data_IF_836669821366
#
_entry.id   IF_836669821366
#
_cell.length_a   1.000
_cell.length_b   1.000
_cell.length_c   1.000
_cell.angle_alpha   90.00
_cell.angle_beta   90.00
_cell.angle_gamma   90.00
#
_symmetry.space_group_name_H-M   'P 1'
#
loop_
_entity.id
_entity.type
_entity.pdbx_description
1 polymer ?
#
# COMPACT_ATOMS: atom_id res chain seq x y z
N UNK A 1 -44.27 -35.18 -10.73
CA UNK A 1 -44.32 -34.23 -10.22
C UNK A 1 -44.04 -34.75 -8.20
N UNK A 2 -42.44 -35.43 -7.97
CA UNK A 2 -42.54 -36.04 -6.43
C UNK A 2 -40.73 -36.03 -6.36
N UNK A 3 -40.11 -35.00 -6.81
CA UNK A 3 -38.79 -35.42 -6.14
C UNK A 3 -37.94 -34.14 -6.24
N UNK A 4 -38.73 -32.70 -5.51
CA UNK A 4 -37.75 -31.49 -5.44
C UNK A 4 -38.32 -31.40 -4.21
N UNK A 5 -38.91 -31.79 -3.05
CA UNK A 5 -39.63 -31.81 -1.60
C UNK A 5 -38.44 -32.13 -0.89
N UNK A 6 -37.39 -33.21 -0.77
CA UNK A 6 -36.88 -33.70 0.07
C UNK A 6 -34.99 -33.13 0.27
N UNK A 7 -34.71 -32.47 -0.55
CA UNK A 7 -33.72 -31.70 -0.23
C UNK A 7 -33.53 -30.42 0.67
N UNK A 8 -34.61 -30.26 1.01
CA UNK A 8 -34.79 -28.74 1.67
C UNK A 8 -34.74 -28.86 3.23
N UNK A 9 -35.10 -30.23 3.33
CA UNK A 9 -35.53 -30.75 4.66
C UNK A 9 -34.29 -30.80 6.07
N UNK A 10 -33.15 -31.63 4.88
CA UNK A 10 -31.83 -31.89 5.46
C UNK A 10 -30.95 -30.99 5.78
N UNK A 11 -30.89 -29.88 5.02
CA UNK A 11 -29.90 -28.30 5.32
C UNK A 11 -30.89 -27.73 6.42
N UNK A 12 -31.83 -27.79 6.89
CA UNK A 12 -31.89 -27.15 8.43
C UNK A 12 -32.12 -27.66 9.47
N UNK A 13 -32.15 -29.13 9.23
CA UNK A 13 -31.63 -29.39 10.77
C UNK A 13 -29.87 -29.53 11.11
N UNK A 14 -29.12 -29.56 10.24
CA UNK A 14 -27.90 -29.73 10.17
C UNK A 14 -27.50 -28.17 10.81
N UNK A 15 -28.27 -26.91 10.26
CA UNK A 15 -27.75 -25.48 10.71
C UNK A 15 -28.39 -25.59 12.06
N UNK A 16 -29.48 -26.04 12.53
CA UNK A 16 -30.16 -25.90 13.83
C UNK A 16 -29.26 -26.73 14.94
N UNK A 17 -28.70 -28.15 14.40
CA UNK A 17 -27.84 -28.79 15.22
C UNK A 17 -26.76 -28.08 15.88
N UNK A 18 -25.94 -27.53 14.81
CA UNK A 18 -24.69 -26.69 15.40
C UNK A 18 -24.87 -25.52 15.82
N UNK A 19 -26.05 -24.72 16.03
CA UNK A 19 -26.48 -23.90 15.79
C UNK A 19 -26.68 -24.42 18.07
N UNK A 20 -26.91 -25.59 18.50
CA UNK A 20 -27.50 -26.15 19.53
C UNK A 20 -26.14 -26.59 20.16
N UNK A 21 -25.13 -27.08 19.44
CA UNK A 21 -23.64 -27.40 19.67
C UNK A 21 -23.14 -26.43 20.21
N UNK A 22 -23.26 -25.09 19.63
CA UNK A 22 -22.35 -23.89 19.70
C UNK A 22 -22.75 -22.97 21.06
N UNK A 23 -23.93 -23.36 21.45
CA UNK A 23 -24.70 -22.66 22.49
C UNK A 23 -24.42 -23.24 23.68
N UNK A 24 -24.10 -24.51 23.82
CA UNK A 24 -24.32 -25.65 24.55
C UNK A 24 -22.70 -25.42 24.88
N UNK A 25 -21.74 -24.98 24.42
CA UNK A 25 -20.28 -25.11 24.56
C UNK A 25 -20.19 -23.99 25.36
N UNK A 26 -20.92 -22.54 24.77
CA UNK A 26 -21.15 -21.53 25.61
C UNK A 26 -21.03 -21.57 26.78
N UNK A 27 -22.30 -22.46 27.25
CA UNK A 27 -23.57 -22.59 28.35
C UNK A 27 -22.27 -23.16 29.30
N UNK A 28 -21.85 -23.97 29.08
CA UNK A 28 -21.19 -24.86 30.02
C UNK A 28 -19.57 -24.24 30.45
N UNK A 29 -18.92 -23.03 29.41
CA UNK A 29 -17.66 -22.41 29.37
C UNK A 29 -18.02 -21.45 30.70
N UNK A 30 -19.80 -21.10 30.34
CA UNK A 30 -19.85 -20.18 32.30
C UNK A 30 -20.45 -21.18 33.43
N UNK A 31 -20.84 -22.53 32.41
CA UNK A 31 -21.53 -22.90 34.02
C UNK A 31 -19.88 -23.81 35.08
N UNK A 32 -18.85 -22.92 34.01
CA UNK A 32 -17.71 -24.21 34.59
C UNK A 32 -16.49 -22.81 35.81
N UNK A 33 -17.09 -21.79 35.51
CA UNK A 33 -16.58 -20.72 36.78
C UNK A 33 -15.45 -20.01 36.39
N UNK A 34 -14.61 -20.40 35.00
CA UNK A 34 -13.27 -19.81 35.03
C UNK A 34 -13.58 -18.02 35.33
N UNK A 35 -13.37 -17.88 36.47
CA UNK A 35 -13.20 -16.26 36.24
C UNK A 35 -11.40 -15.92 36.55
N UNK A 36 -11.24 -15.37 35.42
CA UNK A 36 -10.12 -14.73 35.19
C UNK A 36 -9.75 -14.43 35.88
N UNK A 37 -9.65 -14.05 37.54
CA UNK A 37 -8.78 -13.13 38.40
C UNK A 37 -7.45 -12.23 37.29
N UNK A 38 -7.81 -10.89 36.68
CA UNK A 38 -7.22 -10.01 35.73
C UNK A 38 -6.39 -9.32 37.25
N UNK A 39 -5.18 -9.95 37.68
CA UNK A 39 -4.24 -9.09 38.57
C UNK A 39 -3.61 -7.98 37.91
N UNK A 40 -4.16 -6.65 37.87
CA UNK A 40 -3.57 -5.60 37.42
C UNK A 40 -2.64 -5.09 37.91
N UNK A 41 -1.71 -5.92 37.54
CA UNK A 41 0.28 -5.21 37.91
C UNK A 41 0.04 -5.11 36.27
N UNK A 42 -0.37 -3.70 36.27
CA UNK A 42 0.29 -2.66 35.21
C UNK A 42 1.09 -2.21 36.36
N UNK A 43 2.55 -2.23 35.59
CA UNK A 43 3.41 -1.70 35.87
C UNK A 43 3.92 -0.43 34.96
N UNK A 44 3.10 0.52 35.71
CA UNK A 44 3.21 2.30 34.84
C UNK A 44 4.43 2.48 34.59
N UNK A 45 5.02 2.07 34.05
CA UNK A 45 6.29 2.94 33.45
C UNK A 45 6.51 4.28 33.03
N UNK A 46 6.89 4.97 34.21
CA UNK A 46 7.12 6.62 34.18
C UNK A 46 7.29 6.90 32.91
N UNK A 47 6.30 7.72 32.38
CA UNK A 47 6.55 8.54 30.99
C UNK A 47 8.09 8.83 30.64
N UNK A 48 8.40 8.44 29.89
CA UNK A 48 10.14 9.08 29.77
C UNK A 48 9.51 10.72 29.61
N UNK A 49 10.92 11.26 30.53
CA UNK A 49 10.83 12.78 30.37
C UNK A 49 10.86 13.59 28.89
N UNK A 50 11.13 12.50 28.32
CA UNK A 50 11.30 13.11 26.78
C UNK A 50 10.11 12.39 25.70
N UNK A 51 9.60 12.79 24.78
CA UNK A 51 8.88 12.59 23.59
C UNK A 51 9.86 11.51 23.11
N UNK A 52 9.18 10.85 22.76
CA UNK A 52 9.50 9.56 22.12
C UNK A 52 10.00 9.66 20.32
N UNK A 53 10.64 9.27 19.93
CA UNK A 53 10.89 9.94 18.08
C UNK A 53 9.90 8.56 17.36
N UNK A 54 9.26 8.39 16.64
CA UNK A 54 8.87 7.48 15.85
C UNK A 54 9.16 7.75 14.55
N UNK A 55 9.26 6.69 13.40
CA UNK A 55 10.28 6.93 12.13
C UNK A 55 9.12 5.64 11.29
N UNK A 56 8.38 6.51 10.48
CA UNK A 56 7.96 5.72 9.46
C UNK A 56 8.23 5.81 8.04
N UNK A 57 8.00 4.44 7.25
CA UNK A 57 8.91 4.45 6.28
C UNK A 57 7.91 3.83 4.94
N UNK A 58 7.61 4.70 3.74
CA UNK A 58 7.05 3.99 2.84
C UNK A 58 7.65 3.40 1.44
N UNK A 59 7.78 2.53 1.27
CA UNK A 59 8.22 2.10 0.32
C UNK A 59 7.60 1.30 -1.08
N UNK A 60 7.54 1.70 -1.93
CA UNK A 60 6.74 0.49 -3.32
C UNK A 60 8.09 -0.84 -3.70
N UNK A 61 7.66 -1.61 -3.95
CA UNK A 61 8.70 -2.67 -3.41
C UNK A 61 8.74 -3.91 -4.61
N UNK A 62 8.26 -3.30 -6.04
CA UNK A 62 8.34 -3.50 -7.34
C UNK A 62 8.13 -4.58 -7.38
N UNK A 63 6.72 -5.49 -7.28
CA UNK A 63 6.43 -6.74 -7.46
C UNK A 63 7.19 -7.91 -6.04
N UNK A 64 8.02 -7.13 -5.34
CA UNK A 64 8.48 -8.03 -4.21
C UNK A 64 9.62 -9.19 -4.59
N UNK A 65 8.75 -10.41 -4.79
CA UNK A 65 9.61 -11.65 -5.27
C UNK A 65 9.04 -12.68 -6.53
N UNK A 66 9.90 -12.71 -7.39
CA UNK A 66 9.60 -13.58 -8.80
C UNK A 66 8.22 -14.52 -8.35
N UNK A 67 7.29 -14.05 -9.67
CA UNK A 67 6.30 -15.29 -9.62
C UNK A 67 6.79 -16.91 -10.46
N UNK A 68 6.75 -17.43 -9.90
CA UNK A 68 6.77 -18.76 -9.84
C UNK A 68 5.60 -19.56 -10.40
N UNK A 69 5.85 -19.68 -11.90
CA UNK A 69 4.85 -20.18 -12.80
C UNK A 69 4.78 -20.28 -13.92
N UNK A 70 4.33 -21.06 -14.82
CA UNK A 70 4.19 -21.75 -15.76
C UNK A 70 5.01 -20.56 -17.17
N UNK A 71 4.14 -19.28 -16.97
CA UNK A 71 3.90 -18.10 -17.52
C UNK A 71 4.63 -17.46 -17.00
N UNK A 72 6.51 -16.83 -17.17
CA UNK A 72 6.87 -15.45 -17.05
C UNK A 72 5.68 -14.31 -17.32
N UNK A 73 5.49 -13.27 -16.94
CA UNK A 73 4.53 -12.43 -16.80
C UNK A 73 5.64 -10.98 -16.35
N UNK A 74 6.33 -10.59 -16.93
CA UNK A 74 7.17 -9.88 -16.72
C UNK A 74 9.29 -9.76 -16.62
N UNK A 75 10.07 -8.99 -17.43
CA UNK A 75 10.90 -9.57 -16.88
C UNK A 75 11.57 -8.45 -16.01
N UNK A 76 11.87 -9.09 -14.56
CA UNK A 76 12.37 -8.81 -13.28
C UNK A 76 13.72 -8.78 -13.81
N UNK A 77 14.74 -8.03 -14.08
CA UNK A 77 16.07 -8.06 -14.47
C UNK A 77 16.94 -8.70 -13.87
N UNK A 78 16.94 -8.73 -12.44
CA UNK A 78 17.75 -8.81 -11.16
C UNK A 78 17.07 -9.77 -9.98
N UNK A 79 17.85 -10.76 -9.46
CA UNK A 79 17.83 -11.77 -8.66
C UNK A 79 16.98 -11.01 -7.02
N UNK A 80 15.68 -11.62 -8.00
CA UNK A 80 14.56 -11.08 -6.57
C UNK A 80 14.97 -10.88 -4.59
N UNK A 81 15.73 -11.80 -4.71
CA UNK A 81 16.54 -12.27 -3.17
C UNK A 81 16.99 -11.55 -3.01
N UNK A 82 18.14 -11.46 -3.93
CA UNK A 82 19.26 -10.47 -3.66
C UNK A 82 19.09 -8.88 -3.42
N UNK A 83 17.55 -8.62 -4.16
CA UNK A 83 16.92 -7.53 -3.89
C UNK A 83 16.01 -7.26 -2.69
N UNK A 84 15.47 -8.22 -2.15
CA UNK A 84 14.84 -8.30 -0.59
C UNK A 84 15.89 -8.46 0.28
N UNK A 85 17.18 -9.14 0.31
CA UNK A 85 18.20 -9.08 0.83
C UNK A 85 18.69 -7.52 0.98
N UNK A 86 18.90 -6.78 -0.02
CA UNK A 86 19.60 -5.47 0.28
C UNK A 86 18.57 -4.82 1.01
N UNK A 87 16.74 -4.70 0.86
CA UNK A 87 15.88 -4.02 1.46
C UNK A 87 16.01 -4.05 2.41
N UNK A 88 16.08 -5.67 3.26
CA UNK A 88 15.68 -6.02 4.69
C UNK A 88 17.02 -5.41 5.26
N UNK A 89 18.28 -5.34 4.41
CA UNK A 89 19.67 -5.02 5.11
C UNK A 89 19.49 -3.26 5.29
N UNK A 90 18.94 -2.44 3.89
CA UNK A 90 18.71 -1.25 4.62
C UNK A 90 17.62 -0.52 5.43
N UNK A 91 16.23 -1.73 5.72
CA UNK A 91 15.96 -1.39 6.74
C UNK A 91 15.75 -1.00 7.84
N UNK A 92 16.91 -2.71 7.80
CA UNK A 92 16.82 -3.05 9.17
C UNK A 92 18.39 -1.65 9.77
N UNK A 93 18.60 -1.07 9.24
CA UNK A 93 19.80 -0.10 9.64
C UNK A 93 19.09 1.78 9.82
N UNK A 94 17.83 1.60 9.03
CA UNK A 94 16.66 2.63 9.15
C UNK A 94 16.09 2.72 10.80
N UNK A 95 15.74 1.29 11.00
CA UNK A 95 15.23 1.43 12.16
C UNK A 95 13.63 1.42 12.16
N UNK A 96 13.06 2.06 11.04
CA UNK A 96 11.58 1.77 11.23
C UNK A 96 10.64 1.73 12.32
N UNK A 97 9.95 2.31 13.03
CA UNK A 97 8.44 1.71 13.90
C UNK A 97 7.74 1.11 12.88
N UNK A 98 7.10 1.89 11.83
CA UNK A 98 5.59 2.11 10.93
C UNK A 98 6.68 1.71 9.57
N UNK A 99 5.95 0.78 8.59
CA UNK A 99 6.76 0.58 7.13
C UNK A 99 5.27 0.18 6.21
N UNK A 100 5.06 0.99 5.56
CA UNK A 100 3.86 0.48 4.47
C UNK A 100 4.93 0.24 3.22
N UNK A 101 4.10 -0.84 2.61
CA UNK A 101 5.19 -1.10 1.56
C UNK A 101 3.58 -1.89 0.68
N UNK A 102 4.16 -1.47 -1.00
CA UNK A 102 3.48 -1.43 -1.93
C UNK A 102 3.85 -2.63 -2.94
N UNK A 103 3.16 -2.70 -3.70
CA UNK A 103 3.36 -4.47 -4.82
C UNK A 103 3.88 -5.41 -4.04
N UNK A 104 3.70 -5.57 -2.81
CA UNK A 104 4.01 -6.93 -1.76
C UNK A 104 3.89 -8.14 -2.43
N UNK A 105 4.19 -9.38 -3.34
CA UNK A 105 4.09 -10.32 -4.14
C UNK A 105 5.29 -11.71 -4.06
N UNK A 106 4.69 -12.51 -3.32
CA UNK A 106 3.19 -13.01 -3.85
C UNK A 106 3.08 -12.80 -2.55
N UNK A 107 1.67 -12.44 -1.61
CA UNK A 107 1.03 -12.34 -0.20
C UNK A 107 0.24 -13.58 -0.30
N UNK A 108 0.15 -14.50 1.30
CA UNK A 108 1.02 -13.45 1.85
C UNK A 108 2.63 -13.04 2.68
N UNK A 109 2.86 -13.76 1.96
CA UNK A 109 4.22 -14.79 2.18
C UNK A 109 5.41 -13.62 1.90
N UNK A 110 5.35 -12.76 1.11
CA UNK A 110 6.74 -11.80 1.05
C UNK A 110 6.15 -10.85 2.67
N UNK A 111 4.83 -10.43 3.24
CA UNK A 111 4.49 -9.28 3.95
C UNK A 111 5.03 -9.86 4.95
N UNK A 112 4.61 -11.39 5.21
CA UNK A 112 5.00 -12.39 6.62
C UNK A 112 6.68 -12.76 7.01
N UNK A 113 7.23 -12.85 5.49
CA UNK A 113 8.54 -12.96 5.45
C UNK A 113 9.25 -11.62 6.31
N UNK A 114 9.00 -10.52 5.09
CA UNK A 114 9.91 -9.24 5.61
C UNK A 114 9.35 -8.95 7.61
N UNK A 115 8.09 -9.29 7.85
CA UNK A 115 7.51 -8.78 9.25
C UNK A 115 8.22 -9.91 10.11
N UNK A 116 8.53 -11.32 9.61
CA UNK A 116 9.51 -12.27 10.33
C UNK A 116 10.83 -11.21 10.66
N UNK A 117 11.56 -11.31 9.54
CA UNK A 117 13.29 -11.02 9.14
C UNK A 117 13.18 -9.36 9.76
N UNK A 118 12.07 -8.45 9.77
CA UNK A 118 12.48 -7.27 10.99
C UNK A 118 12.00 -7.17 12.49
N UNK A 119 11.13 -7.94 12.85
CA UNK A 119 10.86 -8.66 14.30
C UNK A 119 9.45 -7.46 14.40
N UNK A 120 8.24 -7.49 13.23
CA UNK A 120 7.32 -6.53 12.84
C UNK A 120 5.85 -7.29 12.83
N UNK A 121 4.99 -6.92 13.57
CA UNK A 121 3.37 -7.40 13.48
C UNK A 121 3.21 -6.76 11.77
N UNK A 122 1.99 -7.75 11.44
CA UNK A 122 2.12 -7.09 9.72
C UNK A 122 0.48 -7.57 9.49
N UNK A 123 -0.12 -6.35 8.76
CA UNK A 123 -1.16 -6.72 8.19
C UNK A 123 -1.49 -6.35 6.97
N UNK A 124 -2.00 -7.31 5.86
CA UNK A 124 -1.92 -6.98 4.12
C UNK A 124 -3.03 -7.25 3.49
N UNK A 125 -3.30 -6.46 2.13
CA UNK A 125 -4.87 -6.61 0.94
C UNK A 125 -4.13 -6.76 0.01
N UNK A 126 -4.76 -7.79 -0.39
CA UNK A 126 -4.70 -8.17 -2.01
C UNK A 126 -5.32 -7.34 -2.60
N UNK A 127 -4.62 -6.51 -3.85
CA UNK A 127 -4.96 -5.72 -4.82
C UNK A 127 -5.48 -6.12 -5.89
N UNK A 128 -4.57 -7.16 -6.68
CA UNK A 128 -4.34 -7.61 -7.79
C UNK A 128 -4.32 -9.63 -7.76
N UNK A 129 -4.83 -10.20 -8.11
CA UNK A 129 -4.40 -11.37 -8.03
C UNK A 129 -5.44 -12.06 -9.05
N UNK A 130 -4.82 -13.27 -9.13
CA UNK A 130 -4.98 -14.31 -10.35
C UNK A 130 -6.39 -15.58 -9.53
N UNK A 131 -6.63 -16.38 -10.47
CA UNK A 131 -7.77 -17.57 -9.84
C UNK A 131 -7.07 -18.29 -8.50
N UNK A 132 -7.38 -18.66 -7.35
CA UNK A 132 -6.74 -19.55 -6.54
C UNK A 132 -7.68 -20.20 -6.39
N UNK A 133 -7.50 -21.72 -6.06
CA UNK A 133 -8.42 -22.62 -4.84
C UNK A 133 -7.36 -23.15 -3.99
N UNK A 134 -7.88 -22.54 -2.64
CA UNK A 134 -7.02 -22.68 -1.59
C UNK A 134 -5.62 -23.00 -1.83
N UNK A 135 -4.84 -23.66 -1.56
CA UNK A 135 -3.46 -23.51 -1.87
C UNK A 135 -3.31 -24.05 -3.25
N UNK A 136 -3.96 -24.56 -4.02
CA UNK A 136 -4.13 -24.92 -5.51
C UNK A 136 -4.18 -23.34 -6.20
N UNK A 137 -3.45 -23.14 -6.81
CA UNK A 137 -3.57 -21.65 -7.51
C UNK A 137 -3.27 -21.84 -9.19
N UNK A 138 -4.49 -21.24 -10.43
CA UNK A 138 -3.79 -21.25 -11.75
C UNK A 138 -1.99 -20.59 -11.81
N UNK A 139 -1.26 -21.32 -12.56
CA UNK A 139 0.23 -20.62 -13.00
C UNK A 139 -0.13 -19.54 -12.73
N UNK A 140 -1.18 -18.34 -13.71
CA UNK A 140 -1.28 -17.29 -13.51
C UNK A 140 -1.81 -15.89 -12.42
N UNK A 141 -1.22 -16.90 -11.25
CA UNK A 141 -1.97 -16.48 -10.04
C UNK A 141 -1.11 -15.42 -9.24
N UNK A 142 -1.25 -14.03 -9.81
CA UNK A 142 -0.51 -13.38 -9.19
C UNK A 142 -1.21 -12.86 -7.91
N UNK A 143 -0.43 -12.55 -6.80
CA UNK A 143 -1.30 -12.09 -5.41
C UNK A 143 -0.45 -11.02 -4.64
N UNK A 144 -0.73 -9.92 -5.66
CA UNK A 144 -0.01 -8.69 -5.31
C UNK A 144 -1.01 -7.57 -4.18
N UNK A 145 -0.52 -7.07 -3.76
CA UNK A 145 -0.65 -5.99 -2.74
C UNK A 145 -0.22 -5.38 -1.84
N UNK A 146 -0.73 -4.63 -0.73
CA UNK A 146 -0.27 -3.68 0.18
C UNK A 146 0.00 -4.45 1.74
N UNK A 147 0.87 -3.86 2.29
CA UNK A 147 0.87 -4.21 3.93
C UNK A 147 1.70 -2.92 4.83
N UNK A 148 0.55 -3.32 6.00
CA UNK A 148 1.20 -2.32 7.08
C UNK A 148 2.10 -3.05 7.72
N UNK A 149 3.41 -2.89 8.34
CA UNK A 149 3.97 -3.43 8.81
C UNK A 149 4.50 -2.77 10.64
N UNK A 150 4.24 -2.88 11.55
CA UNK A 150 4.39 -2.51 12.82
C UNK A 150 5.59 -3.08 13.78
N UNK A 151 6.68 -2.51 14.25
CA UNK A 151 7.58 -2.65 15.03
C UNK A 151 7.24 -3.18 16.58
N UNK A 152 7.58 -4.36 16.64
CA UNK A 152 7.48 -4.88 18.27
C UNK A 152 7.95 -4.62 19.60
N UNK A 153 7.50 -4.16 20.63
CA UNK A 153 5.92 -4.47 21.39
C UNK A 153 5.27 -3.77 20.75
N UNK A 154 4.85 -2.71 20.33
CA UNK A 154 3.80 -2.01 19.77
C UNK A 154 2.93 -2.94 18.97
N UNK A 155 1.37 -3.04 18.94
CA UNK A 155 0.59 -3.70 18.64
C UNK A 155 -0.27 -2.59 17.32
N UNK A 156 -0.45 -3.79 16.39
CA UNK A 156 -1.68 -3.03 15.18
C UNK A 156 -2.59 -4.08 14.88
N UNK A 157 -3.59 -3.90 14.86
CA UNK A 157 -5.26 -3.74 14.59
C UNK A 157 -5.20 -3.36 13.45
N UNK A 158 -5.75 -4.32 12.39
CA UNK A 158 -6.40 -4.41 11.18
C UNK A 158 -7.79 -3.78 11.60
N UNK A 159 -8.24 -1.94 11.05
CA UNK A 159 -9.39 -1.60 10.82
C UNK A 159 -10.35 -2.16 10.19
N UNK A 160 -9.48 -2.20 8.50
CA UNK A 160 -10.41 -2.42 7.51
C UNK A 160 -9.27 -1.93 6.01
N UNK A 161 -10.37 -2.12 4.83
CA UNK A 161 -10.23 -1.99 3.64
C UNK A 161 -10.74 -1.41 2.90
N UNK A 162 -10.57 -0.49 2.22
CA UNK A 162 -11.56 -0.08 1.21
C UNK A 162 -11.11 0.11 -0.22
N UNK A 163 -11.70 -0.85 -1.46
CA UNK A 163 -11.66 -0.33 -2.77
C UNK A 163 -12.11 1.13 -3.13
N UNK A 164 -11.27 1.51 -3.88
CA UNK A 164 -11.04 3.36 -4.34
C UNK A 164 -11.61 3.41 -5.29
N UNK A 165 -11.29 2.39 -6.22
CA UNK A 165 -12.00 1.90 -7.49
C UNK A 165 -11.36 0.50 -8.48
N UNK A 166 -12.11 0.47 -9.44
CA UNK A 166 -11.92 -0.96 -9.77
C UNK A 166 -13.05 -1.79 -10.52
N UNK A 167 -13.10 -2.76 -10.28
CA UNK A 167 -14.77 -3.59 -10.43
C UNK A 167 -13.80 -5.14 -10.62
N UNK A 168 -14.43 -5.77 -9.25
CA UNK A 168 -14.34 -7.14 -8.86
C UNK A 168 -14.30 -7.79 -7.70
N UNK A 169 -13.43 -9.22 -7.59
CA UNK A 169 -14.07 -9.31 -6.33
C UNK A 169 -12.24 -10.14 -5.97
N UNK A 170 -12.13 -9.28 -4.61
CA UNK A 170 -10.47 -10.16 -4.39
C UNK A 170 -10.83 -10.57 -3.07
N UNK A 171 -10.49 -11.76 -2.61
CA UNK A 171 -10.76 -12.39 -1.47
C UNK A 171 -9.31 -13.34 -1.49
N UNK A 172 -9.24 -13.67 -0.41
CA UNK A 172 -7.75 -14.64 -0.08
C UNK A 172 -7.90 -16.39 -0.68
N UNK A 173 -8.75 -16.54 -1.25
CA UNK A 173 -9.45 -17.66 -1.88
C UNK A 173 -9.24 -17.40 -3.53
N UNK A 174 -9.99 -16.06 -3.93
CA UNK A 174 -10.62 -16.01 -5.32
C UNK A 174 -10.41 -14.53 -5.88
N UNK A 175 -10.18 -14.32 -6.83
CA UNK A 175 -10.11 -12.94 -6.98
C UNK A 175 -10.02 -13.10 -8.71
N UNK A 176 -10.70 -12.09 -8.84
CA UNK A 176 -11.51 -11.94 -10.44
C UNK A 176 -11.68 -10.34 -10.49
N UNK A 177 -10.92 -10.08 -11.73
CA UNK A 177 -11.14 -8.17 -12.30
C UNK A 177 -11.36 -8.29 -13.49
N UNK A 178 -12.27 -7.11 -13.75
CA UNK A 178 -12.71 -6.78 -14.87
C UNK A 178 -11.97 -5.18 -15.51
N UNK A 179 -11.36 -5.02 -14.33
CA UNK A 179 -9.76 -3.96 -14.62
C UNK A 179 -9.49 -4.02 -13.72
N UNK A 180 -8.64 -3.23 -13.71
CA UNK A 180 -7.92 -2.81 -12.20
C UNK A 180 -8.21 -2.71 -10.84
N UNK A 181 -8.02 -3.10 -9.87
CA UNK A 181 -8.49 -2.64 -8.51
C UNK A 181 -7.75 -1.62 -7.50
N UNK A 182 -7.84 -0.48 -7.21
CA UNK A 182 -7.35 0.01 -6.44
C UNK A 182 -7.65 -0.27 -4.80
N UNK A 183 -6.86 0.14 -3.63
CA UNK A 183 -7.40 -0.29 -2.53
C UNK A 183 -6.41 0.60 -1.57
N UNK A 184 -7.65 1.00 -0.23
CA UNK A 184 -6.26 1.82 0.40
C UNK A 184 -7.05 0.93 1.79
N UNK A 185 -5.67 0.61 2.90
CA UNK A 185 -5.74 -0.40 4.26
C UNK A 185 -5.59 0.80 5.22
N UNK A 186 -6.47 0.27 6.14
CA UNK A 186 -6.17 0.81 7.43
C UNK A 186 -5.82 0.13 8.55
N UNK A 187 -4.82 0.59 9.34
CA UNK A 187 -4.37 -0.15 10.75
C UNK A 187 -4.68 0.73 11.85
N UNK A 188 -4.51 0.47 12.70
CA UNK A 188 -4.39 1.24 13.81
C UNK A 188 -3.31 0.69 14.96
N UNK A 189 -2.68 1.44 15.18
CA UNK A 189 -1.22 1.30 15.83
C UNK A 189 -1.23 1.65 17.13
N UNK A 190 -0.89 1.39 17.99
CA UNK A 190 -0.81 1.49 19.85
C UNK A 190 0.39 1.46 20.62
N UNK A 191 0.81 2.65 20.70
CA UNK A 191 2.47 2.84 21.30
C UNK A 191 2.50 3.38 22.26
N UNK A 192 3.02 3.08 23.61
CA UNK A 192 2.94 3.84 24.73
C UNK A 192 1.78 4.36 25.49
N UNK A 193 0.22 3.73 25.09
CA UNK A 193 -1.11 3.94 25.16
C UNK A 193 -1.63 5.08 24.10
N UNK A 194 -0.98 5.27 23.13
CA UNK A 194 -1.49 6.45 22.20
C UNK A 194 -1.65 5.48 20.86
N UNK A 195 -2.52 6.10 20.09
CA UNK A 195 -3.25 5.61 18.88
C UNK A 195 -2.69 6.24 18.02
N UNK A 196 -2.47 5.65 16.68
CA UNK A 196 -2.37 6.07 15.06
C UNK A 196 -3.00 5.42 13.92
N UNK A 197 -3.49 6.44 13.58
CA UNK A 197 -3.98 5.46 12.42
C UNK A 197 -3.84 5.28 11.44
N UNK A 198 -3.35 4.94 10.62
CA UNK A 198 -2.28 4.56 9.44
C UNK A 198 -3.27 4.11 8.26
N UNK A 199 -3.22 4.82 7.07
CA UNK A 199 -3.50 5.01 5.75
C UNK A 199 -2.48 4.44 4.78
N UNK A 200 -2.32 2.95 4.66
CA UNK A 200 -1.39 2.63 3.10
C UNK A 200 -2.64 2.46 2.42
N UNK A 201 -1.89 3.48 0.92
CA UNK A 201 -2.57 3.44 -0.24
C UNK A 201 -1.42 2.96 -1.21
N UNK A 202 -1.94 2.82 -2.44
CA UNK A 202 -1.71 2.72 -3.68
C UNK A 202 -2.52 2.73 -4.96
N UNK A 203 -2.51 4.58 -5.41
CA UNK A 203 -3.09 4.84 -6.47
C UNK A 203 -2.62 4.48 -7.88
N UNK A 204 -4.03 4.61 -9.31
CA UNK A 204 -3.70 4.02 -10.35
C UNK A 204 -2.54 4.80 -10.66
N UNK A 205 -1.44 3.85 -11.75
CA UNK A 205 -0.42 4.43 -12.50
C UNK A 205 -0.90 5.08 -13.81
N UNK A 206 -0.07 5.60 -14.25
CA UNK A 206 -0.36 6.22 -15.96
C UNK A 206 0.57 7.87 -15.31
N UNK A 207 0.63 8.09 -16.59
CA UNK A 207 1.03 9.47 -16.87
C UNK A 207 0.00 10.71 -15.87
N UNK A 208 0.61 11.50 -15.46
CA UNK A 208 0.32 12.87 -14.47
C UNK A 208 0.48 13.95 -15.31
N UNK A 209 -0.68 15.17 -15.15
CA UNK A 209 -0.01 16.65 -16.03
C UNK A 209 1.42 16.82 -15.31
N UNK A 210 1.52 17.70 -15.97
CA UNK A 210 2.90 18.40 -15.90
C UNK A 210 4.47 18.40 -17.02
N UNK A 211 5.62 18.94 -16.88
CA UNK A 211 6.22 19.09 -17.58
C UNK A 211 6.71 17.72 -18.78
N UNK A 212 6.94 16.54 -17.38
CA UNK A 212 7.15 15.28 -18.28
C UNK A 212 6.55 15.13 -18.92
N UNK A 213 4.69 15.06 -18.87
CA UNK A 213 3.78 14.90 -19.78
C UNK A 213 4.11 15.75 -20.96
N UNK A 214 4.00 17.14 -21.18
CA UNK A 214 4.59 17.91 -22.21
C UNK A 214 5.35 17.65 -23.14
N UNK A 215 6.62 17.12 -22.38
CA UNK A 215 7.73 16.83 -22.78
C UNK A 215 7.90 15.25 -23.98
N UNK A 216 6.75 14.85 -22.94
CA UNK A 216 6.58 13.29 -23.78
C UNK A 216 5.31 13.07 -24.96
N UNK A 217 4.51 13.81 -24.87
CA UNK A 217 3.76 14.32 -25.63
C UNK A 217 4.31 15.19 -27.14
N UNK A 218 5.23 15.41 -26.89
CA UNK A 218 6.22 16.63 -27.81
C UNK A 218 6.77 15.15 -28.68
N UNK A 219 7.67 14.49 -28.28
CA UNK A 219 8.42 13.04 -28.58
C UNK A 219 7.27 12.49 -28.82
N UNK A 220 6.38 11.89 -28.54
CA UNK A 220 5.79 11.13 -29.11
C UNK A 220 4.72 11.43 -30.62
N UNK A 221 4.67 12.78 -30.23
CA UNK A 221 3.45 13.52 -31.62
C UNK A 221 5.01 13.25 -32.69
N UNK A 222 5.95 13.47 -32.73
CA UNK A 222 7.19 13.48 -33.58
C UNK A 222 7.09 12.01 -34.44
N UNK A 223 6.90 11.00 -33.53
CA UNK A 223 6.86 9.55 -33.99
C UNK A 223 6.08 9.36 -34.34
N UNK A 224 4.62 9.53 -34.16
CA UNK A 224 3.56 9.01 -34.52
C UNK A 224 2.51 9.47 -35.71
N UNK A 225 2.58 10.95 -34.94
CA UNK A 225 1.62 11.77 -35.49
C UNK A 225 0.61 12.42 -34.67
N UNK A 226 0.20 13.40 -35.10
CA UNK A 226 -0.90 14.16 -34.28
C UNK A 226 -2.18 13.38 -33.77
N UNK A 227 -2.83 12.89 -34.88
CA UNK A 227 -3.77 12.07 -34.50
C UNK A 227 -3.86 11.06 -33.57
N UNK A 228 -2.64 10.04 -33.55
CA UNK A 228 -2.69 9.01 -32.76
C UNK A 228 -2.14 9.48 -31.73
N UNK A 229 -1.14 10.97 -31.21
CA UNK A 229 -1.23 11.74 -30.27
C UNK A 229 -2.48 11.71 -29.14
N UNK A 230 -2.83 12.02 -29.63
CA UNK A 230 -4.33 12.91 -29.20
C UNK A 230 -5.71 11.80 -28.89
N UNK A 231 -4.85 10.95 -29.24
CA UNK A 231 -6.15 9.42 -28.73
C UNK A 231 -5.14 8.94 -27.70
N UNK A 232 -3.89 9.01 -27.75
CA UNK A 232 -2.95 8.71 -26.31
C UNK A 232 -3.27 9.55 -25.15
N UNK A 233 -3.46 10.81 -25.73
CA UNK A 233 -3.89 11.63 -24.40
C UNK A 233 -5.01 11.87 -23.95
N UNK A 234 -5.87 10.97 -24.72
CA UNK A 234 -7.41 10.48 -23.77
C UNK A 234 -7.34 9.59 -22.85
N UNK A 235 -6.28 8.80 -23.39
CA UNK A 235 -6.07 7.90 -22.32
C UNK A 235 -5.49 8.16 -21.04
N UNK A 236 -4.61 8.83 -21.44
CA UNK A 236 -3.98 9.70 -19.85
C UNK A 236 -5.01 10.77 -19.17
N UNK A 237 -5.70 11.09 -20.09
CA UNK A 237 -6.88 11.93 -19.25
C UNK A 237 -7.88 11.12 -18.37
N UNK A 238 -8.26 9.75 -18.68
CA UNK A 238 -8.73 8.53 -17.74
C UNK A 238 -8.27 8.60 -16.72
N UNK A 239 -6.76 8.06 -17.26
CA UNK A 239 -5.61 7.87 -15.83
C UNK A 239 -5.91 9.11 -14.76
N UNK A 240 -5.63 10.24 -15.51
CA UNK A 240 -5.79 11.04 -14.40
C UNK A 240 -7.60 11.14 -13.43
N UNK A 241 -8.58 11.20 -14.53
CA UNK A 241 -9.56 11.50 -13.38
C UNK A 241 -9.77 9.65 -13.15
N UNK A 242 -9.38 8.63 -13.16
CA UNK A 242 -9.25 7.58 -12.11
C UNK A 242 -8.77 8.26 -11.31
N UNK A 243 -7.28 8.46 -11.20
CA UNK A 243 -6.78 9.04 -10.09
C UNK A 243 -7.24 9.85 -8.90
N UNK A 244 -8.17 10.89 -9.49
CA UNK A 244 -8.86 11.99 -8.64
C UNK A 244 -9.82 10.94 -8.18
N UNK A 245 -10.53 10.51 -8.70
CA UNK A 245 -12.08 9.65 -7.99
C UNK A 245 -10.92 9.15 -7.06
N UNK A 246 -10.39 8.06 -7.07
CA UNK A 246 -9.70 7.45 -6.16
C UNK A 246 -9.33 8.20 -5.01
N UNK A 247 -8.63 9.70 -5.19
CA UNK A 247 -8.65 10.57 -3.75
C UNK A 247 -10.26 10.50 -3.43
N UNK A 248 -10.40 11.39 -4.04
CA UNK A 248 -11.87 11.27 -3.08
C UNK A 248 -12.59 10.37 -2.68
N UNK A 249 -12.71 9.24 -2.77
CA UNK A 249 -12.94 7.94 -2.76
C UNK A 249 -12.00 7.96 -1.07
N UNK A 250 -10.95 7.80 -1.02
CA UNK A 250 -9.61 7.92 0.10
C UNK A 250 -10.11 8.62 1.28
N UNK A 251 -10.34 10.30 0.76
CA UNK A 251 -11.08 11.57 1.48
C UNK A 251 -12.02 10.93 1.93
N UNK A 252 -13.23 10.08 1.60
CA UNK A 252 -14.55 10.16 2.16
C UNK A 252 -14.50 8.90 3.20
N UNK A 253 -13.07 7.77 2.72
CA UNK A 253 -13.42 6.71 3.71
C UNK A 253 -12.43 7.51 4.45
N UNK A 254 -11.61 8.32 4.87
CA UNK A 254 -10.80 8.23 5.96
C UNK A 254 -11.87 9.26 6.66
N UNK A 255 -12.51 10.12 6.30
CA UNK A 255 -13.77 10.94 6.80
C UNK A 255 -14.53 10.02 7.66
N UNK A 256 -15.03 9.05 7.11
CA UNK A 256 -15.66 8.05 7.87
C UNK A 256 -15.35 7.19 8.80
N UNK A 257 -13.98 6.56 8.96
CA UNK A 257 -13.35 5.89 9.82
C UNK A 257 -12.37 6.60 10.80
N UNK A 258 -11.47 7.38 10.71
CA UNK A 258 -11.08 8.90 11.74
C UNK A 258 -11.67 8.90 12.44
N UNK A 259 -11.65 9.02 14.33
CA UNK A 259 -12.35 9.39 14.90
C UNK A 259 -11.82 10.84 15.15
N UNK A 260 -12.46 11.96 15.66
CA UNK A 260 -12.34 13.06 15.83
C UNK A 260 -10.65 13.73 16.57
N UNK A 261 -10.15 14.40 16.77
CA UNK A 261 -9.14 14.62 16.88
C UNK A 261 -7.85 13.24 16.84
N UNK A 262 -8.35 12.24 16.38
CA UNK A 262 -7.34 11.41 16.44
C UNK A 262 -5.95 11.50 15.46
N UNK A 263 -4.61 11.21 15.65
CA UNK A 263 -3.94 11.70 15.04
C UNK A 263 -3.54 10.06 13.78
N UNK A 264 -3.70 10.91 12.50
CA UNK A 264 -3.47 10.16 11.56
C UNK A 264 -2.42 10.38 10.15
N UNK A 265 -2.53 9.69 9.78
CA UNK A 265 -0.58 9.49 8.55
C UNK A 265 -1.47 8.52 7.31
N UNK A 266 -2.03 9.22 5.84
CA UNK A 266 -1.79 8.69 4.76
C UNK A 266 -0.62 7.92 4.26
N UNK A 267 -0.11 7.25 3.65
CA UNK A 267 1.52 7.15 3.07
C UNK A 267 1.20 6.18 1.94
N UNK A 268 2.04 5.88 1.10
CA UNK A 268 2.17 5.04 -0.18
C UNK A 268 2.85 5.60 -0.89
N UNK A 269 2.67 4.63 -2.06
CA UNK A 269 2.43 5.08 -4.01
C UNK A 269 1.21 5.96 -4.01
N UNK A 270 1.52 7.45 -4.95
CA UNK A 270 0.37 7.78 -5.32
C UNK A 270 0.06 7.96 -6.74
N UNK A 271 1.29 7.77 -7.57
CA UNK A 271 1.04 7.45 -8.67
C UNK A 271 1.21 8.83 -9.37
N UNK A 272 1.26 10.18 -8.41
CA UNK A 272 0.96 11.83 -9.25
C UNK A 272 2.12 12.31 -8.22
N UNK A 273 2.29 13.52 -8.66
CA UNK A 273 3.22 14.76 -7.98
C UNK A 273 1.83 15.74 -7.43
N UNK A 274 2.87 16.36 -7.24
CA UNK A 274 2.32 17.04 -6.31
C UNK A 274 1.32 19.01 -7.14
N UNK A 275 2.21 18.89 -8.12
CA UNK A 275 2.07 19.92 -9.31
C UNK A 275 1.31 19.09 -10.09
N UNK A 276 0.91 18.42 -10.01
CA UNK A 276 0.07 17.99 -11.45
C UNK A 276 -1.52 18.93 -10.87
N UNK A 277 -1.80 18.77 -9.66
CA UNK A 277 -3.26 19.49 -9.22
C UNK A 277 -3.91 18.32 -9.02
N UNK A 278 -3.35 17.35 -8.89
CA UNK A 278 -4.17 15.81 -8.67
C UNK A 278 -4.03 15.60 -7.05
N UNK A 279 -3.64 15.76 -6.08
CA UNK A 279 -3.42 15.87 -5.26
C UNK A 279 -4.18 17.17 -4.12
N UNK A 280 -4.62 18.32 -4.92
CA UNK A 280 -5.03 19.56 -4.70
C UNK A 280 -6.40 19.11 -3.43
N UNK A 281 -7.21 18.23 -3.74
CA UNK A 281 -8.29 17.82 -2.95
C UNK A 281 -7.91 17.34 -1.56
N UNK A 282 -6.78 16.62 -1.22
CA UNK A 282 -6.45 16.18 -0.27
C UNK A 282 -5.44 17.22 0.73
N UNK A 283 -4.33 18.08 -0.22
CA UNK A 283 -3.49 18.96 0.25
C UNK A 283 -4.11 19.95 0.38
N UNK A 284 -4.65 20.73 -0.24
CA UNK A 284 -5.12 21.98 -0.64
C UNK A 284 -6.28 22.63 0.63
N UNK A 285 -6.93 21.99 1.16
CA UNK A 285 -7.36 22.39 2.36
C UNK A 285 -6.78 22.02 4.04
N UNK A 286 -5.43 22.29 3.81
CA UNK A 286 -4.69 22.41 5.21
C UNK A 286 -4.65 20.80 6.33
N UNK A 287 -5.64 19.84 5.89
CA UNK A 287 -6.08 18.88 6.79
C UNK A 287 -4.85 18.18 7.01
N UNK A 288 -4.51 18.04 5.30
CA UNK A 288 -2.82 17.34 5.77
C UNK A 288 -1.65 17.87 4.76
N UNK A 289 -0.60 17.24 5.78
CA UNK A 289 0.89 18.10 5.61
C UNK A 289 1.49 17.04 4.91
N UNK A 290 2.00 17.37 3.86
CA UNK A 290 3.81 16.49 3.05
C UNK A 290 4.52 16.62 4.08
N UNK A 291 5.11 15.24 4.49
CA UNK A 291 6.42 15.76 5.58
C UNK A 291 7.45 16.31 4.70
N UNK A 292 7.77 15.61 3.42
CA UNK A 292 8.59 15.45 3.16
C UNK A 292 9.03 16.94 2.26
N UNK A 293 7.86 17.67 1.79
CA UNK A 293 7.89 18.98 1.63
C UNK A 293 8.08 20.01 2.49
N UNK A 294 7.57 19.81 3.76
CA UNK A 294 7.34 20.60 4.74
C UNK A 294 9.23 20.46 5.12
N UNK A 295 9.79 19.36 5.33
CA UNK A 295 11.06 19.26 6.04
C UNK A 295 12.14 20.11 4.73
N UNK A 296 11.88 19.80 3.32
CA UNK A 296 12.77 20.13 2.38
C UNK A 296 12.17 20.70 1.24
N UNK A 297 11.74 22.01 1.60
CA UNK A 297 11.12 22.92 0.82
C UNK A 297 12.05 23.07 -0.82
N UNK A 298 13.39 22.92 -1.10
CA UNK A 298 14.16 23.29 -1.88
C UNK A 298 14.81 21.78 -2.78
N UNK A 299 14.12 20.55 -2.13
CA UNK A 299 14.59 19.57 -2.39
C UNK A 299 13.31 18.65 -3.76
N UNK A 300 13.36 18.30 -5.02
CA UNK A 300 12.58 17.70 -5.44
C UNK A 300 12.35 16.11 -4.73
N UNK A 301 12.99 15.85 -4.27
CA UNK A 301 13.28 14.70 -3.21
C UNK A 301 12.21 13.09 -4.59
N UNK A 302 13.08 12.62 -5.20
CA UNK A 302 13.09 12.08 -6.31
C UNK A 302 12.56 10.50 -5.81
N UNK A 303 11.50 9.88 -5.95
CA UNK A 303 11.29 8.65 -5.19
C UNK A 303 11.08 7.99 -6.78
N UNK A 304 10.84 8.14 -7.65
CA UNK A 304 10.88 7.72 -9.29
C UNK A 304 12.31 8.27 -9.94
N UNK A 305 13.55 7.74 -9.75
CA UNK A 305 14.69 8.37 -10.47
C UNK A 305 15.38 7.29 -11.68
N UNK A 306 14.52 7.46 -13.22
CA UNK A 306 15.54 6.25 -13.93
C UNK A 306 16.84 7.39 -14.75
N UNK A 307 17.08 8.34 -13.60
CA UNK A 307 18.31 8.91 -13.86
C UNK A 307 19.63 7.72 -13.34
N UNK A 308 18.82 8.05 -11.95
CA UNK A 308 19.54 7.07 -10.95
C UNK A 308 19.29 5.30 -10.28
N UNK A 309 18.64 5.47 -10.93
CA UNK A 309 17.74 3.44 -10.27
C UNK A 309 17.57 2.90 -12.20
N UNK A 310 18.10 2.01 -12.22
CA UNK A 310 18.25 1.27 -13.54
C UNK A 310 17.03 0.37 -13.66
N UNK A 311 16.48 0.24 -12.30
CA UNK A 311 15.54 -0.67 -12.07
C UNK A 311 14.20 0.26 -12.63
N UNK A 312 13.81 1.64 -12.78
CA UNK A 312 13.07 2.40 -13.37
C UNK A 312 12.96 2.29 -14.53
N UNK A 313 14.50 1.82 -15.30
CA UNK A 313 14.46 1.96 -16.88
C UNK A 313 13.89 0.69 -17.50
N UNK A 314 12.63 0.73 -17.36
CA UNK A 314 12.01 -0.65 -17.81
C UNK A 314 11.94 -1.02 -19.30
N UNK A 315 12.75 -1.82 -19.89
CA UNK A 315 13.10 -1.80 -21.79
C UNK A 315 11.66 -2.28 -22.69
N UNK A 316 10.53 -1.51 -22.43
CA UNK A 316 9.35 -1.73 -22.94
C UNK A 316 9.50 -1.80 -24.53
N UNK A 317 9.48 -2.19 -25.43
CA UNK A 317 8.71 -1.94 -26.89
C UNK A 317 7.73 -1.48 -26.99
N UNK A 318 7.80 0.04 -26.53
CA UNK A 318 5.80 0.16 -26.97
C UNK A 318 5.48 0.16 -27.94
N UNK A 319 4.23 -0.75 -28.29
CA UNK A 319 3.54 -1.33 -29.72
C UNK A 319 2.47 0.31 -30.02
N UNK A 320 1.64 1.11 -28.73
CA UNK A 320 0.75 1.55 -29.34
C UNK A 320 1.51 2.89 -28.08
N UNK A 321 0.65 3.80 -29.37
CA UNK A 321 1.16 5.49 -29.08
C UNK A 321 0.83 5.86 -27.21
N UNK A 322 -0.38 5.12 -26.83
CA UNK A 322 -0.81 5.60 -25.06
C UNK A 322 0.75 4.93 -24.53
N UNK A 323 1.38 3.18 -24.78
CA UNK A 323 2.33 3.27 -24.08
C UNK A 323 3.74 3.46 -24.47
N UNK A 324 3.45 3.86 -25.75
CA UNK A 324 4.57 5.22 -26.33
C UNK A 324 5.04 5.75 -25.28
N UNK A 325 3.58 7.22 -25.29
CA UNK A 325 3.84 7.65 -24.15
C UNK A 325 4.36 7.82 -22.64
N UNK A 326 4.06 6.73 -21.93
CA UNK A 326 3.26 6.01 -20.62
C UNK A 326 5.35 5.75 -20.52
N UNK A 327 6.04 5.12 -21.46
CA UNK A 327 7.28 5.26 -21.29
C UNK A 327 8.26 6.15 -21.62
N UNK A 328 7.63 7.16 -22.09
CA UNK A 328 8.82 8.54 -22.06
C UNK A 328 8.35 9.02 -21.03
N UNK A 329 7.31 9.53 -20.72
CA UNK A 329 6.48 10.09 -19.39
C UNK A 329 7.42 9.55 -17.91
N UNK A 330 7.54 8.18 -17.30
CA UNK A 330 8.64 7.25 -16.60
C UNK A 330 9.95 7.30 -17.17
N UNK A 331 10.52 8.15 -18.12
CA UNK A 331 11.89 8.51 -18.26
C UNK A 331 12.30 9.58 -17.20
N UNK A 332 11.33 10.34 -16.70
CA UNK A 332 11.73 11.76 -16.03
C UNK A 332 11.16 11.12 -14.93
N UNK A 333 12.12 11.84 -13.78
CA UNK A 333 12.21 11.73 -12.39
C UNK A 333 11.08 12.78 -11.68
N UNK A 334 10.26 11.86 -10.77
CA UNK A 334 9.57 12.38 -10.15
C UNK A 334 9.61 11.85 -8.61
N UNK A 335 8.86 12.89 -7.86
CA UNK A 335 8.52 12.12 -6.53
C UNK A 335 6.72 11.92 -6.56
N UNK A 336 6.55 10.81 -6.15
CA UNK A 336 5.08 10.15 -6.23
C UNK A 336 4.86 9.41 -5.01
N UNK A 337 5.86 9.00 -4.47
CA UNK A 337 5.69 8.31 -2.86
C UNK A 337 5.58 9.55 -1.91
N UNK A 338 4.85 9.36 -1.00
CA UNK A 338 4.54 10.36 -0.01
C UNK A 338 4.44 9.57 1.28
N UNK A 339 4.92 10.73 2.51
CA UNK A 339 4.19 10.65 3.80
C UNK A 339 3.46 11.32 4.15
N UNK A 340 1.95 11.49 4.24
CA UNK A 340 1.01 12.82 4.56
C UNK A 340 0.70 12.70 6.16
N UNK A 341 0.76 13.62 7.12
CA UNK A 341 0.30 13.53 8.01
C UNK A 341 -0.86 15.20 8.66
N UNK A 342 -1.96 14.60 9.02
CA UNK A 342 -3.05 15.12 9.33
C UNK A 342 -2.48 16.56 10.56
N UNK A 343 -3.84 17.37 10.54
CA UNK A 343 -3.11 18.73 11.63
C UNK A 343 -3.42 18.30 13.23
N UNK A 344 -3.93 16.95 13.52
CA UNK A 344 -3.13 16.54 14.71
C UNK A 344 -1.84 16.19 14.97
N UNK A 345 -1.23 16.08 14.04
CA UNK A 345 0.20 16.15 14.68
C UNK A 345 0.71 17.25 13.61
N UNK A 346 1.42 18.23 14.90
CA UNK A 346 1.80 19.45 14.70
C UNK A 346 2.82 19.73 13.87
N UNK A 347 3.05 20.21 12.88
CA UNK A 347 3.94 20.52 11.80
C UNK A 347 5.65 20.53 12.77
N UNK A 348 5.88 21.19 13.46
CA UNK A 348 6.69 21.21 14.61
C UNK A 348 7.07 19.98 15.43
N UNK A 349 6.22 18.69 15.32
CA UNK A 349 6.52 17.67 15.57
C UNK A 349 7.07 16.44 14.68
N UNK A 350 7.02 17.25 13.31
CA UNK A 350 7.78 16.38 12.14
C UNK A 350 9.52 16.96 12.21
N UNK A 351 10.26 16.07 12.82
CA UNK A 351 11.02 16.37 13.33
C UNK A 351 12.33 16.36 11.33
N UNK A 352 12.11 15.44 10.68
CA UNK A 352 13.01 15.18 9.15
C UNK A 352 12.49 14.19 8.45
N UNK A 353 12.51 14.38 6.90
CA UNK A 353 11.68 13.56 6.51
C UNK A 353 12.66 13.68 5.13
N UNK A 354 13.21 12.04 4.33
CA UNK A 354 14.13 11.91 3.58
C UNK A 354 13.64 10.94 2.62
N UNK A 355 14.53 10.94 1.38
CA UNK A 355 14.24 9.78 0.36
C UNK A 355 15.50 9.18 0.96
N UNK A 356 15.43 7.83 0.98
CA UNK A 356 15.68 6.65 1.12
C UNK A 356 15.61 5.36 0.78
N UNK A 357 16.54 4.12 1.04
CA UNK A 357 16.69 3.01 0.06
C UNK A 357 16.92 3.27 -1.40
N UNK A 358 17.59 4.07 -1.38
CA UNK A 358 18.74 4.32 -2.61
C UNK A 358 20.06 3.93 -2.72
N UNK A 359 20.51 3.29 -4.15
CA UNK A 359 21.10 1.94 -3.96
C UNK A 359 22.44 2.08 -3.27
N UNK A 360 22.48 0.65 -2.70
CA UNK A 360 23.72 0.24 -1.52
C UNK A 360 24.35 -0.63 -2.20
N UNK A 361 25.56 -0.47 -2.43
CA UNK A 361 26.76 -1.70 -3.09
C UNK A 361 26.55 -1.50 -4.53
N UNK A 362 25.63 -0.71 -5.40
CA UNK A 362 25.38 -0.69 -6.78
C UNK A 362 24.21 -1.54 -7.06
N UNK A 363 23.25 -2.24 -6.02
CA UNK A 363 21.94 -2.82 -6.17
C UNK A 363 20.91 -1.61 -5.66
N UNK A 364 20.03 -1.61 -6.01
CA UNK A 364 18.60 -1.14 -6.13
C UNK A 364 17.93 -2.17 -5.53
N UNK A 365 17.39 -1.65 -4.36
CA UNK A 365 16.15 -2.88 -3.61
C UNK A 365 14.65 -2.79 -4.46
N UNK A 366 14.31 -1.51 -4.96
CA UNK A 366 13.52 -1.27 -5.81
C UNK A 366 13.25 -0.23 -6.79
N UNK A 367 12.69 -0.19 -7.85
CA UNK A 367 12.46 0.54 -8.74
C UNK A 367 12.00 2.17 -8.45
N UNK A 368 11.28 1.95 -7.18
CA UNK A 368 11.08 3.72 -6.03
C UNK A 368 12.53 3.32 -5.59
N UNK A 369 12.43 4.50 -4.73
CA UNK A 369 13.12 4.95 -3.38
C UNK A 369 12.02 5.16 -2.10
N UNK A 370 12.12 4.83 -0.99
CA UNK A 370 11.57 4.96 0.29
C UNK A 370 11.17 6.62 0.52
N UNK A 371 10.43 6.85 1.60
CA UNK A 371 10.59 7.87 2.36
C UNK A 371 10.28 7.68 3.59
N UNK A 372 11.21 8.24 4.21
CA UNK A 372 11.19 7.84 5.94
C UNK A 372 10.95 9.35 6.37
N UNK A 373 9.99 9.21 7.43
CA UNK A 373 9.17 10.67 8.13
C UNK A 373 10.09 10.39 9.95
N UNK A 374 10.69 11.28 10.33
CA UNK A 374 11.23 10.94 11.70
C UNK A 374 9.99 11.88 12.26
N UNK A 375 9.47 11.44 13.47
CA UNK A 375 8.56 12.56 13.97
C UNK A 375 8.30 12.17 15.51
N UNK A 376 8.13 13.94 16.43
CA UNK A 376 7.82 12.91 18.11
C UNK A 376 6.30 12.68 17.90
N UNK A 377 6.28 11.68 19.10
CA UNK A 377 5.41 10.75 19.56
C UNK A 377 4.40 11.26 21.27
#
# INVERSE_FOLDING_TARGET
>A
MDTLEHSQFKDTKFIVTISWMITAILLSAYALGFSFEFSPEVWAQSPSAFPREIRVLTINVWSGLTYKGFFKMGRYPDDPERRYKSLVTAIRKLQPDIIAIQEANPLPDYANRLAADLDHHVIYGVTLGGIRFGPVGIPTNLREGDAILVKKPSSLIALGKRRLQGVGIVTNWFCFHLNEMTQAMLGRVEMEGKALYVYSVHLHSGPFLGPALDASSKQVGLEVGQAKLEQAKKAVENDILRRKVEIDNLIKWVEETLPPGMPAIILGDFNTTFDSGELEPLLGGGKWVDTFGLKNPHDEGFTWDPARNPNAREPKKPLEPYELLCAYHEHHSSRIDYILVNNNIPNHDVLESHVVLTPVDGVCASDHYGVLTTMRW
#
